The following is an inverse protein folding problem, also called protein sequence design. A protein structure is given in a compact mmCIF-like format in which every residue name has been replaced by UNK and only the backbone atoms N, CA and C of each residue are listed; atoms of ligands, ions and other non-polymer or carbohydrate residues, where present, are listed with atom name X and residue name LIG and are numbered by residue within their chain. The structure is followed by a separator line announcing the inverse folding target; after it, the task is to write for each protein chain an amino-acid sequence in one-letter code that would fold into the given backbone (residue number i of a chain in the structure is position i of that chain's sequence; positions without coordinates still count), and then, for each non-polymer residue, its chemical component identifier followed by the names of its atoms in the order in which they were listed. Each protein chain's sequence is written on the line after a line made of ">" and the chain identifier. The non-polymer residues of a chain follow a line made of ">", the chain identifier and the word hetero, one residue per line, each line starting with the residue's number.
data_IF_636419275191
#
_entry.id   IF_636419275191
#
_cell.length_a   1.000
_cell.length_b   1.000
_cell.length_c   1.000
_cell.angle_alpha   90.00
_cell.angle_beta   90.00
_cell.angle_gamma   90.00
#
_symmetry.space_group_name_H-M   'P 1'
#
loop_
_entity.id
_entity.type
_entity.pdbx_description
1 polymer ?
#
# COMPACT_ATOMS: atom_id res chain seq x y z
N UNK A 1 4.64 -17.52 8.70
CA UNK A 1 5.76 -16.94 8.12
C UNK A 1 6.33 -17.84 7.60
N UNK A 2 6.73 -18.40 6.18
CA UNK A 2 6.96 -19.42 5.53
C UNK A 2 8.58 -19.71 5.18
N UNK A 3 8.82 -20.88 6.23
CA UNK A 3 10.45 -21.44 5.52
C UNK A 3 10.79 -21.56 4.62
N UNK A 4 12.50 -21.04 4.11
CA UNK A 4 12.71 -21.22 2.98
C UNK A 4 12.52 -22.38 2.41
N UNK A 5 12.43 -23.37 3.12
CA UNK A 5 12.50 -24.95 1.96
C UNK A 5 10.56 -24.91 1.59
N UNK A 6 9.92 -24.29 2.33
CA UNK A 6 8.79 -24.18 1.89
C UNK A 6 8.79 -23.54 0.38
N UNK A 7 9.12 -21.90 0.42
CA UNK A 7 8.88 -21.51 -0.75
C UNK A 7 9.66 -21.88 -1.64
N UNK A 8 10.81 -22.86 -1.56
CA UNK A 8 11.92 -23.33 -2.68
C UNK A 8 10.98 -24.77 -3.25
N UNK A 9 10.02 -25.19 -2.41
CA UNK A 9 8.90 -26.26 -2.99
C UNK A 9 7.94 -25.73 -3.95
N UNK A 10 7.37 -24.54 -3.31
CA UNK A 10 6.48 -23.55 -3.89
C UNK A 10 7.10 -23.28 -5.62
N UNK A 11 8.45 -22.90 -5.50
CA UNK A 11 8.82 -22.71 -6.90
C UNK A 11 9.17 -23.68 -7.56
N UNK A 12 9.46 -24.75 -6.94
CA UNK A 12 9.48 -25.83 -7.50
C UNK A 12 8.15 -26.71 -8.44
N UNK A 13 7.06 -26.44 -7.50
CA UNK A 13 5.84 -26.89 -8.04
C UNK A 13 5.18 -26.28 -8.97
N UNK A 14 5.56 -24.65 -9.18
CA UNK A 14 4.88 -23.50 -10.05
C UNK A 14 5.76 -23.89 -11.13
N UNK A 15 7.19 -24.03 -11.39
CA UNK A 15 7.77 -24.56 -12.62
C UNK A 15 6.93 -25.62 -13.58
N UNK A 16 7.07 -26.71 -12.72
CA UNK A 16 6.18 -28.09 -12.85
C UNK A 16 4.49 -27.84 -13.47
N UNK A 17 4.09 -26.81 -12.74
CA UNK A 17 2.60 -26.93 -13.22
C UNK A 17 2.31 -25.81 -14.29
N UNK A 18 3.36 -25.86 -15.08
CA UNK A 18 2.94 -24.70 -16.10
C UNK A 18 3.03 -23.54 -15.89
N UNK A 19 3.65 -23.10 -15.13
CA UNK A 19 3.63 -21.41 -14.42
C UNK A 19 2.39 -21.20 -14.02
N UNK A 20 1.49 -22.02 -13.59
CA UNK A 20 0.58 -21.64 -13.06
C UNK A 20 -0.22 -21.50 -11.39
N UNK A 21 -0.04 -20.75 -10.90
CA UNK A 21 0.32 -20.27 -9.38
C UNK A 21 -0.89 -20.93 -8.48
N UNK A 22 -1.62 -21.27 -9.17
CA UNK A 22 -2.98 -21.88 -8.73
C UNK A 22 -2.91 -23.42 -8.50
N UNK A 23 -2.14 -23.97 -9.71
CA UNK A 23 -2.26 -25.12 -9.67
C UNK A 23 -0.83 -25.57 -8.55
N UNK A 24 -0.15 -24.63 -8.50
CA UNK A 24 1.02 -24.94 -7.60
C UNK A 24 0.45 -24.94 -6.41
N UNK A 25 -0.45 -23.80 -6.08
CA UNK A 25 -0.77 -24.05 -4.73
C UNK A 25 -1.69 -25.11 -4.62
N UNK A 26 -2.48 -25.62 -5.21
CA UNK A 26 -3.50 -26.78 -4.44
C UNK A 26 -2.27 -28.00 -4.82
N UNK A 27 -1.28 -27.89 -5.56
CA UNK A 27 -0.47 -29.29 -5.35
C UNK A 27 0.61 -29.22 -4.26
N UNK A 28 0.70 -28.26 -3.67
CA UNK A 28 1.16 -27.40 -2.40
C UNK A 28 0.57 -28.02 -1.39
N UNK A 29 -1.17 -27.68 -1.14
CA UNK A 29 -1.50 -27.77 0.05
C UNK A 29 -2.43 -29.01 -0.03
N UNK A 30 -1.82 -30.27 -1.31
CA UNK A 30 -2.48 -31.57 -1.40
C UNK A 30 -1.06 -32.49 -0.75
N UNK A 31 0.37 -32.14 -0.82
CA UNK A 31 1.13 -32.91 -0.37
C UNK A 31 0.95 -32.85 1.58
N UNK A 32 1.12 -31.04 2.04
CA UNK A 32 0.87 -31.01 2.92
C UNK A 32 -0.24 -31.25 3.93
N UNK A 33 -1.43 -32.04 3.22
CA UNK A 33 -2.75 -32.23 3.73
C UNK A 33 -3.75 -30.81 4.62
N UNK A 34 -3.21 -29.51 3.93
CA UNK A 34 -4.15 -28.61 4.13
C UNK A 34 -5.51 -27.90 3.30
N UNK A 35 -6.16 -28.89 3.68
CA UNK A 35 -7.31 -28.65 2.69
C UNK A 35 -8.17 -27.36 2.75
N UNK A 36 -7.94 -26.59 4.26
CA UNK A 36 -8.49 -25.84 4.27
C UNK A 36 -8.09 -24.79 5.68
N UNK A 37 -6.75 -24.04 5.63
CA UNK A 37 -5.82 -23.60 6.63
C UNK A 37 -6.46 -21.99 6.33
N UNK A 38 -7.26 -21.30 7.30
CA UNK A 38 -6.89 -19.98 7.75
C UNK A 38 -5.53 -19.31 7.68
N UNK A 39 -4.62 -19.07 6.95
CA UNK A 39 -3.45 -18.83 7.07
C UNK A 39 -2.45 -19.06 5.69
N UNK A 40 -3.06 -20.08 4.99
CA UNK A 40 -2.93 -20.50 3.75
C UNK A 40 -2.07 -19.26 2.76
N UNK A 41 -1.05 -20.03 1.96
CA UNK A 41 -0.10 -18.64 1.12
C UNK A 41 -1.36 -18.70 0.04
N UNK A 42 -1.64 -17.36 -0.49
CA UNK A 42 -2.54 -16.52 -1.48
C UNK A 42 -1.86 -16.98 -2.92
N UNK A 43 -2.36 -17.38 -4.22
CA UNK A 43 -2.05 -16.68 -4.86
C UNK A 43 -1.38 -15.82 -5.69
N UNK A 44 -1.44 -14.49 -4.98
CA UNK A 44 -0.57 -13.21 -4.91
C UNK A 44 0.58 -13.31 -4.42
N UNK A 45 0.23 -14.03 -3.43
CA UNK A 45 1.87 -13.96 -2.60
C UNK A 45 3.27 -14.66 -3.35
N UNK A 46 2.26 -16.04 -4.06
CA UNK A 46 3.24 -16.72 -4.98
C UNK A 46 3.57 -15.90 -5.92
N UNK A 47 2.80 -15.67 -6.89
CA UNK A 47 3.41 -14.68 -7.98
C UNK A 47 4.49 -13.38 -7.50
N UNK A 48 4.10 -12.65 -6.30
CA UNK A 48 5.35 -12.18 -5.63
C UNK A 48 6.56 -13.07 -5.61
N UNK A 49 6.59 -14.06 -4.85
CA UNK A 49 7.97 -14.82 -4.77
C UNK A 49 8.18 -15.29 -6.28
N UNK A 50 7.48 -15.30 -7.42
CA UNK A 50 8.30 -15.70 -8.08
C UNK A 50 8.78 -14.69 -9.47
N UNK A 51 7.91 -13.27 -9.07
CA UNK A 51 8.70 -12.02 -9.68
C UNK A 51 10.33 -11.62 -8.81
N UNK A 52 10.65 -12.57 -7.69
CA UNK A 52 11.93 -12.20 -6.32
C UNK A 52 12.81 -12.72 -7.44
N UNK A 53 12.73 -13.85 -8.21
CA UNK A 53 13.83 -14.05 -9.37
C UNK A 53 14.15 -13.38 -10.65
N UNK A 54 13.42 -12.60 -11.00
CA UNK A 54 13.08 -11.79 -11.96
C UNK A 54 13.86 -10.47 -11.63
N UNK A 55 13.65 -9.97 -10.51
CA UNK A 55 14.09 -8.81 -9.84
C UNK A 55 15.00 -8.57 -8.72
N UNK A 56 15.27 -9.56 -7.82
CA UNK A 56 16.00 -9.58 -6.86
C UNK A 56 15.28 -8.82 -5.68
N UNK A 57 14.18 -8.86 -5.51
CA UNK A 57 13.62 -7.72 -4.54
C UNK A 57 12.50 -8.17 -3.77
N UNK A 58 12.38 -8.56 -2.69
CA UNK A 58 10.71 -8.74 -2.19
C UNK A 58 10.04 -7.51 -2.15
N UNK A 59 10.99 -6.10 -1.97
CA UNK A 59 10.13 -5.37 -1.42
C UNK A 59 9.12 -5.11 -2.53
N UNK A 60 7.65 -4.72 -1.65
CA UNK A 60 6.53 -4.09 -2.38
C UNK A 60 7.08 -2.93 -2.83
N UNK A 61 6.94 -2.55 -4.41
CA UNK A 61 6.83 -1.55 -5.20
C UNK A 61 6.29 -0.17 -4.79
N UNK A 62 7.27 0.68 -4.13
CA UNK A 62 6.41 1.93 -2.95
C UNK A 62 4.93 2.24 -3.96
N UNK A 63 3.80 2.42 -3.21
CA UNK A 63 2.51 2.50 -4.12
C UNK A 63 2.82 3.81 -4.38
N UNK A 64 3.20 3.81 -6.39
CA UNK A 64 2.75 5.14 -6.69
C UNK A 64 1.01 5.72 -6.12
N UNK A 65 0.91 6.19 -5.49
CA UNK A 65 -0.61 6.70 -5.52
C UNK A 65 -1.15 7.78 -6.30
N UNK A 66 -2.13 8.24 -6.92
CA UNK A 66 -2.60 9.69 -7.34
C UNK A 66 -1.77 10.45 -5.94
N UNK A 67 -0.95 11.39 -6.24
CA UNK A 67 -1.09 12.62 -5.47
C UNK A 67 -1.84 12.65 -4.69
N UNK A 68 -1.92 12.65 -3.51
CA UNK A 68 -3.48 12.84 -2.07
C UNK A 68 -3.82 14.13 -2.54
N UNK A 69 -4.49 14.22 -2.72
CA UNK A 69 -5.51 15.81 -2.79
C UNK A 69 -5.42 16.80 -1.78
N UNK A 70 -4.52 15.59 -0.36
CA UNK A 70 -4.98 15.78 0.64
C UNK A 70 -3.66 17.05 0.90
N UNK A 71 -2.58 17.11 0.23
CA UNK A 71 -1.34 17.41 0.00
C UNK A 71 -1.01 18.50 -0.81
N UNK A 72 -1.86 18.57 -1.99
CA UNK A 72 -2.21 19.87 -2.37
C UNK A 72 -3.06 20.87 -2.12
N UNK A 73 -3.78 20.31 -0.95
CA UNK A 73 -5.00 21.16 -0.32
C UNK A 73 -4.15 21.74 0.83
N UNK A 74 -3.29 20.71 1.36
CA UNK A 74 -2.27 21.28 2.39
C UNK A 74 -1.49 22.35 2.24
N UNK A 75 -1.02 22.78 0.98
CA UNK A 75 -0.04 23.45 0.45
C UNK A 75 -1.00 25.07 0.04
N UNK A 76 -1.86 24.56 0.51
CA UNK A 76 -3.26 26.00 0.13
C UNK A 76 -3.29 26.15 1.19
N UNK A 77 -3.70 25.12 2.25
CA UNK A 77 -4.36 25.91 3.83
C UNK A 77 -2.87 26.66 4.23
N UNK A 78 -1.62 26.16 4.26
CA UNK A 78 -0.55 26.84 4.75
C UNK A 78 -0.69 28.05 4.49
N UNK A 79 -0.14 28.31 2.89
CA UNK A 79 0.31 29.45 2.03
C UNK A 79 -1.25 30.44 2.71
N UNK A 80 -2.93 30.05 2.43
CA UNK A 80 -3.64 31.79 2.96
C UNK A 80 -3.34 31.54 5.10
N UNK A 81 -2.74 30.77 5.32
CA UNK A 81 -2.43 30.33 6.96
C UNK A 81 -1.65 31.89 7.18
N UNK A 82 -0.24 31.33 6.47
CA UNK A 82 0.93 32.11 6.40
C UNK A 82 0.62 34.00 5.89
N UNK A 83 0.09 33.56 4.99
CA UNK A 83 -0.69 35.41 4.24
C UNK A 83 -1.53 35.80 5.50
N UNK A 84 -2.78 35.41 6.38
CA UNK A 84 -3.49 36.13 7.20
C UNK A 84 -2.78 36.03 8.48
N UNK A 85 -2.09 35.56 8.90
CA UNK A 85 -0.93 35.30 10.26
C UNK A 85 0.11 36.89 10.41
N UNK A 86 0.57 37.13 8.70
CA UNK A 86 1.20 38.46 8.42
C UNK A 86 0.58 39.48 8.22
N UNK A 87 -0.88 39.28 8.33
CA UNK A 87 -1.60 41.06 8.56
C UNK A 87 -2.11 41.04 9.67
N UNK A 88 -2.50 40.12 10.36
CA UNK A 88 -2.78 40.24 11.58
C UNK A 88 -2.04 39.89 13.01
N UNK A 89 -1.72 40.69 13.77
CA UNK A 89 -0.85 40.76 15.05
C UNK A 89 -1.55 40.00 16.11
N UNK A 90 -2.91 39.65 15.87
CA UNK A 90 -3.59 39.27 17.44
C UNK A 90 -4.31 37.42 17.17
N UNK A 91 -4.26 36.86 18.59
CA UNK A 91 -4.27 35.49 18.04
C UNK A 91 -4.85 34.65 17.03
N UNK A 92 -3.93 34.26 16.45
CA UNK A 92 -4.25 33.10 15.63
C UNK A 92 -5.16 33.21 14.52
N UNK A 93 -4.67 32.35 13.48
CA UNK A 93 -5.67 32.25 12.38
C UNK A 93 -6.93 31.31 12.22
N UNK A 94 -8.48 31.85 12.47
CA UNK A 94 -9.44 31.01 12.91
C UNK A 94 -9.45 30.25 11.79
N UNK A 95 -9.67 29.05 12.02
CA UNK A 95 -10.15 28.06 10.87
C UNK A 95 -11.11 27.84 9.86
N UNK A 96 -12.30 28.63 10.12
CA UNK A 96 -13.31 28.66 9.58
C UNK A 96 -13.27 30.27 8.69
N UNK A 97 -12.37 30.80 8.85
CA UNK A 97 -11.70 31.94 8.04
C UNK A 97 -11.07 31.37 7.00
N UNK A 98 -9.96 29.97 7.09
CA UNK A 98 -9.61 29.94 6.29
C UNK A 98 -10.41 29.21 5.22
N UNK A 99 -11.28 28.07 5.74
CA UNK A 99 -12.16 27.56 5.09
C UNK A 99 -12.64 28.51 3.92
N UNK A 100 -13.51 29.65 4.56
CA UNK A 100 -14.28 30.17 3.70
C UNK A 100 -13.49 31.14 2.56
N UNK A 101 -12.01 31.42 2.64
CA UNK A 101 -10.77 31.48 1.43
C UNK A 101 -10.41 30.94 1.11
N UNK A 102 -10.74 29.66 1.20
CA UNK A 102 -9.84 28.32 0.12
C UNK A 102 -10.87 27.49 -0.38
N UNK A 103 -12.08 27.78 0.13
CA UNK A 103 -12.77 26.55 -0.11
C UNK A 103 -12.79 24.94 0.18
N UNK A 104 -12.04 24.72 1.11
CA UNK A 104 -11.63 23.65 2.18
C UNK A 104 -12.57 23.30 3.18
N UNK A 105 -12.85 22.48 2.97
CA UNK A 105 -13.95 21.99 4.18
C UNK A 105 -13.14 22.05 5.53
N UNK A 106 -13.56 22.69 6.65
CA UNK A 106 -12.78 23.20 8.09
C UNK A 106 -12.00 21.41 8.93
N UNK A 107 -12.55 20.29 8.39
CA UNK A 107 -12.11 19.18 8.91
C UNK A 107 -10.63 19.08 8.46
N UNK A 108 -10.23 19.73 7.41
CA UNK A 108 -9.16 19.31 6.54
C UNK A 108 -8.34 20.39 7.59
N UNK A 109 -8.04 21.14 8.49
CA UNK A 109 -7.53 22.33 8.82
C UNK A 109 -6.75 22.13 10.12
N UNK A 110 -6.89 20.42 10.42
CA UNK A 110 -5.77 20.24 11.99
C UNK A 110 -4.65 19.42 11.18
#
# INVERSE_FOLDING_TARGET
>A
MLSIVEKALLVKLYYKNSESAIAALRAYRYMKGMRNSKGSITSSALKKMMKFEATGSLASRQRSGRPSTAAAVATTVEQTVQSMSAVCCTWGVRCSRVSRQTGVSGKHCE
#
